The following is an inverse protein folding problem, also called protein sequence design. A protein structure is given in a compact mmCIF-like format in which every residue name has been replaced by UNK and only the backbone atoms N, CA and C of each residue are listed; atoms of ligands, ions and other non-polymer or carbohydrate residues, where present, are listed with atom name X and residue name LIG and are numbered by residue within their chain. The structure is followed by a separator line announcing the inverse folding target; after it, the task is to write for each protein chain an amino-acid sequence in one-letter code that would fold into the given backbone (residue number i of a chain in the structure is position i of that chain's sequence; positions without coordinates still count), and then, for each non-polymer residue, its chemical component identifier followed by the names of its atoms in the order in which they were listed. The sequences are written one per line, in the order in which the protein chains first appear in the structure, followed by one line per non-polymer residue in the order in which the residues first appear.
data_IF_846104739813
#
_entry.id   IF_846104739813
#
_cell.length_a   1.000
_cell.length_b   1.000
_cell.length_c   1.000
_cell.angle_alpha   90.00
_cell.angle_beta   90.00
_cell.angle_gamma   90.00
#
_symmetry.space_group_name_H-M   'P 1'
#
loop_
_entity.id
_entity.type
_entity.pdbx_description
1 polymer ?
#
# COMPACT_ATOMS: atom_id res chain seq x y z
N UNK A 1 19.96 18.90 -2.24
CA UNK A 1 18.79 18.31 -1.47
C UNK A 1 18.01 17.27 -1.96
N UNK A 2 17.70 17.90 -3.42
CA UNK A 2 17.08 16.67 -4.44
C UNK A 2 17.28 15.27 -4.82
N UNK A 3 18.90 16.06 -5.33
CA UNK A 3 19.83 14.40 -5.42
C UNK A 3 19.86 13.30 -4.90
N UNK A 4 19.73 14.19 -3.51
CA UNK A 4 20.12 13.26 -2.51
C UNK A 4 18.83 11.91 -1.64
N UNK A 5 17.84 13.19 -1.84
CA UNK A 5 16.61 12.19 -1.71
C UNK A 5 16.30 11.43 -2.45
N UNK A 6 16.42 11.89 -3.97
CA UNK A 6 16.00 10.78 -4.95
C UNK A 6 17.14 9.46 -5.33
N UNK A 7 18.12 9.71 -4.88
CA UNK A 7 19.22 8.50 -4.87
C UNK A 7 18.97 7.37 -3.73
N UNK A 8 18.24 8.01 -2.33
CA UNK A 8 17.55 7.26 -1.44
C UNK A 8 16.42 6.69 -1.69
N UNK A 9 15.80 7.36 -2.63
CA UNK A 9 14.85 6.54 -3.19
C UNK A 9 14.89 4.92 -4.07
N UNK A 10 16.14 5.17 -4.28
CA UNK A 10 17.01 4.12 -5.52
C UNK A 10 16.78 4.31 -6.85
N UNK A 11 15.92 5.51 -6.81
CA UNK A 11 15.43 5.46 -8.52
C UNK A 11 16.85 6.44 -8.86
N UNK A 12 17.08 5.91 -10.15
CA UNK A 12 18.39 6.99 -11.02
C UNK A 12 17.43 7.59 -12.06
N UNK A 13 17.21 8.84 -11.70
CA UNK A 13 16.65 10.10 -12.49
C UNK A 13 18.30 10.78 -13.47
N UNK A 14 18.18 10.88 -15.01
CA UNK A 14 19.32 10.79 -15.19
C UNK A 14 19.69 12.22 -15.63
N UNK A 15 18.41 13.32 -15.21
CA UNK A 15 19.01 14.95 -14.86
C UNK A 15 17.80 15.37 -14.60
N UNK A 16 18.00 16.17 -13.30
CA UNK A 16 16.83 17.08 -12.71
C UNK A 16 16.10 17.99 -13.54
N UNK A 17 17.12 18.21 -14.81
CA UNK A 17 16.27 18.80 -15.82
C UNK A 17 15.69 18.34 -16.93
N UNK A 18 15.37 16.72 -17.02
CA UNK A 18 14.64 15.86 -17.47
C UNK A 18 12.97 16.22 -17.44
N UNK A 19 12.04 15.98 -18.63
CA UNK A 19 11.18 16.79 -18.27
C UNK A 19 10.23 15.74 -17.98
N UNK A 20 8.82 15.23 -16.85
CA UNK A 20 8.76 14.31 -15.96
C UNK A 20 8.01 13.38 -17.49
N UNK A 21 7.36 13.70 -18.80
CA UNK A 21 7.03 13.43 -19.70
C UNK A 21 7.82 12.19 -19.93
N UNK A 22 9.31 12.57 -20.10
CA UNK A 22 10.38 11.59 -20.67
C UNK A 22 10.67 11.07 -19.89
N UNK A 23 10.53 10.59 -18.31
CA UNK A 23 10.87 9.88 -17.45
C UNK A 23 9.54 8.45 -17.44
N UNK A 24 10.40 7.20 -17.44
CA UNK A 24 9.69 6.19 -17.17
C UNK A 24 8.20 6.05 -15.68
N UNK A 25 7.76 5.31 -15.53
CA UNK A 25 6.22 5.46 -14.82
C UNK A 25 7.20 5.22 -13.61
N UNK A 26 7.86 4.07 -12.82
CA UNK A 26 8.35 3.93 -12.01
C UNK A 26 9.73 5.62 -11.46
N UNK A 27 9.71 6.36 -12.56
CA UNK A 27 10.33 7.04 -11.97
C UNK A 27 9.84 8.42 -11.78
N UNK A 28 8.38 8.51 -12.16
CA UNK A 28 7.43 9.79 -12.17
C UNK A 28 6.64 9.05 -10.37
N UNK A 29 6.74 8.11 -10.15
CA UNK A 29 6.20 7.47 -8.98
C UNK A 29 6.92 7.71 -7.77
N UNK A 30 8.46 7.48 -8.19
CA UNK A 30 9.40 7.67 -7.18
C UNK A 30 9.66 9.17 -6.82
N UNK A 31 9.60 10.20 -8.04
CA UNK A 31 9.15 11.50 -7.43
C UNK A 31 8.08 12.04 -6.72
N UNK A 32 6.29 11.33 -7.14
CA UNK A 32 5.79 12.03 -6.34
C UNK A 32 5.57 11.27 -5.23
N UNK A 33 6.01 10.25 -4.95
CA UNK A 33 6.35 9.75 -3.29
C UNK A 33 7.68 10.57 -2.51
N UNK A 34 8.86 10.69 -3.22
CA UNK A 34 9.84 11.99 -2.37
C UNK A 34 8.92 13.22 -2.07
N UNK A 35 8.74 14.05 -3.03
CA UNK A 35 7.54 14.96 -2.51
C UNK A 35 6.64 15.13 -1.13
N UNK A 36 5.48 14.16 -1.34
CA UNK A 36 5.02 13.88 -0.86
C UNK A 36 5.84 13.90 0.62
N UNK A 37 7.02 13.07 0.89
CA UNK A 37 7.22 12.55 2.13
C UNK A 37 8.92 14.05 2.41
N UNK A 38 8.87 15.12 1.70
CA UNK A 38 9.90 16.30 1.71
C UNK A 38 8.67 16.77 2.48
N UNK A 39 7.65 16.87 1.96
CA UNK A 39 6.83 18.05 2.47
C UNK A 39 5.90 17.93 3.91
N UNK A 40 6.52 16.94 4.78
CA UNK A 40 6.06 16.31 6.22
C UNK A 40 4.48 15.53 5.88
N UNK A 41 4.43 14.89 4.48
CA UNK A 41 2.91 14.22 4.72
C UNK A 41 3.07 12.93 6.25
N UNK A 42 1.68 12.73 6.79
CA UNK A 42 1.66 11.45 8.06
C UNK A 42 1.12 10.31 7.24
N UNK A 43 0.92 10.60 6.06
CA UNK A 43 -0.48 9.56 5.40
C UNK A 43 -0.44 9.76 4.16
N UNK A 44 -0.12 8.38 3.69
CA UNK A 44 0.03 8.64 1.62
C UNK A 44 -1.32 7.24 1.01
N UNK A 45 -2.02 7.66 0.69
CA UNK A 45 -3.03 7.00 0.15
C UNK A 45 -2.35 6.71 -1.41
N UNK A 46 -2.06 4.74 -2.06
CA UNK A 46 -1.96 4.47 -2.76
C UNK A 46 -2.82 3.60 -3.60
N UNK A 47 -3.73 3.97 -4.95
CA UNK A 47 -4.43 3.25 -5.45
C UNK A 47 -3.62 2.52 -7.00
N UNK A 48 -3.97 0.98 -6.65
CA UNK A 48 -2.90 0.76 -8.01
C UNK A 48 -1.62 0.90 -8.54
N UNK A 49 -0.90 1.16 -7.23
CA UNK A 49 0.62 2.18 -7.96
C UNK A 49 1.18 1.23 -8.51
N UNK A 50 0.82 0.12 -8.96
CA UNK A 50 2.36 -1.39 -9.50
C UNK A 50 1.40 -1.34 -10.95
N UNK A 51 0.18 -1.15 -11.33
CA UNK A 51 -0.84 -2.14 -12.26
C UNK A 51 0.11 -1.76 -13.77
N UNK A 52 1.00 -0.91 -14.13
CA UNK A 52 1.74 -0.68 -15.48
C UNK A 52 3.42 -0.63 -15.24
N UNK A 53 3.56 -1.59 -13.89
CA UNK A 53 4.99 -1.54 -14.07
C UNK A 53 5.43 -3.36 -14.25
N UNK A 54 7.02 -3.21 -14.69
CA UNK A 54 7.15 -4.26 -14.88
C UNK A 54 7.75 -4.91 -13.31
N UNK A 55 8.04 -6.29 -13.32
CA UNK A 55 8.80 -7.16 -12.11
C UNK A 55 9.54 -6.26 -11.43
N UNK A 56 10.23 -5.55 -11.40
CA UNK A 56 11.91 -5.33 -11.13
C UNK A 56 11.44 -3.50 -10.21
N UNK A 57 10.51 -2.89 -11.39
CA UNK A 57 10.19 -1.50 -10.77
C UNK A 57 8.86 -1.96 -9.20
N UNK A 58 8.12 -2.71 -9.66
CA UNK A 58 7.30 -3.22 -8.97
C UNK A 58 7.87 -3.80 -7.44
N UNK A 59 8.76 -4.33 -7.47
CA UNK A 59 9.94 -4.88 -6.11
C UNK A 59 10.58 -3.52 -5.56
N UNK A 60 11.19 -2.51 -6.64
CA UNK A 60 11.63 -1.05 -5.82
C UNK A 60 10.90 -0.45 -5.46
N UNK A 61 9.63 -0.29 -5.63
CA UNK A 61 8.27 0.51 -5.32
C UNK A 61 7.82 -0.03 -4.00
N UNK A 62 7.55 -1.36 -3.83
CA UNK A 62 7.43 -2.17 -2.52
C UNK A 62 8.14 -1.85 -1.25
N UNK A 63 9.97 -1.93 -2.12
CA UNK A 63 10.99 -1.74 -1.01
C UNK A 63 10.79 -0.18 -0.19
N UNK A 64 10.33 0.91 -1.44
CA UNK A 64 10.16 2.22 -0.86
C UNK A 64 8.99 2.56 0.22
N UNK A 65 8.03 1.83 -0.05
CA UNK A 65 6.75 1.90 0.78
C UNK A 65 6.92 1.47 1.68
N UNK A 66 8.17 0.28 2.22
CA UNK A 66 8.51 -0.37 3.61
C UNK A 66 9.40 1.03 4.06
N UNK A 67 10.55 1.73 3.43
CA UNK A 67 11.49 2.88 3.72
C UNK A 67 10.26 4.38 4.11
N UNK A 68 9.19 4.23 3.72
CA UNK A 68 8.20 5.59 3.85
C UNK A 68 7.76 4.69 5.37
N UNK A 69 7.09 3.97 5.04
CA UNK A 69 6.73 3.38 6.63
C UNK A 69 7.23 3.11 7.87
N UNK A 70 8.47 2.95 7.79
CA UNK A 70 9.81 3.20 8.78
C UNK A 70 9.94 4.07 9.28
N UNK A 71 9.43 5.27 8.54
CA UNK A 71 9.87 6.37 8.84
C UNK A 71 8.57 7.43 10.09
N UNK A 72 7.85 6.79 9.99
CA UNK A 72 6.81 6.67 10.58
C UNK A 72 5.12 7.55 9.76
N UNK A 73 5.57 7.24 8.88
CA UNK A 73 4.61 7.53 7.74
C UNK A 73 3.16 6.67 7.54
N UNK A 74 2.31 6.82 7.75
CA UNK A 74 1.05 5.65 7.39
C UNK A 74 1.07 5.49 5.89
N UNK A 75 0.82 4.50 5.72
CA UNK A 75 0.63 3.98 4.02
C UNK A 75 -0.70 3.09 4.12
N UNK A 76 -1.53 3.44 2.96
CA UNK A 76 -2.49 2.52 2.67
C UNK A 76 -2.61 2.63 1.23
N UNK A 77 -2.18 1.04 0.85
CA UNK A 77 -2.39 0.65 -0.37
C UNK A 77 -3.53 -0.10 -1.21
N UNK A 78 -4.04 0.08 -1.72
CA UNK A 78 -5.08 -0.59 -2.97
C UNK A 78 -4.71 -1.48 -3.98
N UNK A 79 -4.83 -3.11 -4.33
CA UNK A 79 -4.27 -3.70 -4.59
C UNK A 79 -4.66 -5.13 -5.04
N UNK A 80 -5.26 -5.48 -6.18
CA UNK A 80 -6.08 -6.92 -6.41
C UNK A 80 -4.65 -7.94 -6.04
N UNK A 81 -3.75 -7.58 -6.15
CA UNK A 81 -2.36 -8.66 -6.13
C UNK A 81 -1.87 -8.56 -4.93
N UNK A 82 -1.91 -9.86 -4.12
CA UNK A 82 -2.32 -10.46 -3.20
C UNK A 82 -0.39 -10.59 -2.79
N UNK A 83 0.21 -10.54 -3.60
CA UNK A 83 1.63 -11.15 -3.39
C UNK A 83 2.64 -9.75 -3.03
N UNK A 84 1.85 -8.75 -3.52
CA UNK A 84 2.03 -7.27 -3.00
C UNK A 84 1.77 -6.72 -1.51
N UNK A 85 0.75 -6.91 -1.94
CA UNK A 85 -0.24 -7.12 0.01
C UNK A 85 0.35 -7.51 1.16
N UNK A 86 0.94 -9.00 0.87
CA UNK A 86 1.38 -9.64 1.18
C UNK A 86 2.89 -9.77 1.90
N UNK A 87 3.67 -8.52 1.07
CA UNK A 87 5.07 -8.35 1.07
C UNK A 87 4.87 -7.09 2.11
N UNK A 88 4.31 -6.10 2.26
CA UNK A 88 4.11 -5.00 2.26
C UNK A 88 3.39 -4.59 3.73
N UNK A 89 2.26 -4.97 3.64
CA UNK A 89 1.21 -4.96 4.51
C UNK A 89 1.31 -5.41 6.38
N UNK A 90 0.93 -4.52 7.37
CA UNK A 90 0.82 -5.01 8.30
C UNK A 90 -0.86 -5.22 8.49
N UNK A 91 -1.40 -4.82 7.90
CA UNK A 91 -2.95 -5.21 8.51
C UNK A 91 -3.67 -5.18 7.23
N UNK A 92 -4.67 -5.99 6.78
CA UNK A 92 -5.23 -6.01 5.33
C UNK A 92 -6.03 -6.19 5.73
N UNK A 93 -7.08 -4.92 4.97
CA UNK A 93 -8.73 -4.66 4.63
C UNK A 93 -9.82 -5.73 3.72
N UNK A 94 -10.35 -6.34 3.85
CA UNK A 94 -11.01 -6.73 2.40
C UNK A 94 -12.33 -6.23 2.26
N UNK A 95 -12.48 -5.66 1.19
CA UNK A 95 -13.80 -5.00 0.87
C UNK A 95 -14.56 -5.89 -0.52
N UNK A 96 -15.71 -5.95 -0.44
CA UNK A 96 -16.66 -6.96 -1.09
C UNK A 96 -18.11 -6.11 -1.01
N UNK A 97 -17.98 -6.12 -2.31
CA UNK A 97 -19.62 -5.39 -2.52
C UNK A 97 -19.91 -3.92 -1.73
N UNK A 98 -18.76 -3.37 -1.52
CA UNK A 98 -18.82 -2.07 -1.12
C UNK A 98 -19.24 -1.88 0.80
N UNK A 99 -18.67 -3.67 1.55
CA UNK A 99 -18.75 -3.78 2.89
C UNK A 99 -17.15 -4.39 2.96
N UNK A 100 -17.31 -4.34 3.96
CA UNK A 100 -15.57 -4.95 5.07
C UNK A 100 -16.17 -6.13 5.36
N UNK A 101 -15.46 -7.01 4.35
CA UNK A 101 -15.43 -8.55 4.57
C UNK A 101 -14.33 -8.75 5.01
N UNK A 102 -13.62 -8.18 5.78
CA UNK A 102 -12.37 -8.86 6.95
C UNK A 102 -11.47 -8.02 7.32
N UNK A 103 -10.57 -7.71 8.42
CA UNK A 103 -10.11 -6.97 8.89
C UNK A 103 -8.85 -7.71 10.04
N UNK A 104 -7.83 -7.95 8.81
CA UNK A 104 -7.04 -8.93 9.86
C UNK A 104 -5.74 -8.51 9.77
N UNK A 105 -4.92 -8.94 10.86
CA UNK A 105 -3.46 -8.85 10.41
C UNK A 105 -2.70 -9.49 9.58
N UNK A 106 -2.28 -9.24 8.95
CA UNK A 106 -1.23 -10.05 7.90
C UNK A 106 -0.70 -11.17 8.59
N UNK A 107 0.16 -11.39 9.66
CA UNK A 107 0.40 -12.48 10.46
C UNK A 107 -0.28 -13.63 11.06
N UNK A 108 -1.95 -13.21 10.78
CA UNK A 108 -2.83 -14.07 11.39
C UNK A 108 -3.56 -14.28 10.55
N UNK A 109 -3.01 -14.12 9.04
CA UNK A 109 -3.63 -14.68 7.92
C UNK A 109 -3.30 -15.38 6.80
N UNK A 110 -3.59 -15.77 5.65
CA UNK A 110 -2.56 -16.76 4.67
C UNK A 110 -3.41 -15.84 3.39
N UNK A 111 -2.87 -16.05 2.07
CA UNK A 111 -3.78 -15.64 1.04
C UNK A 111 -5.12 -16.45 0.57
N UNK A 112 -4.84 -17.50 1.15
CA UNK A 112 -5.97 -18.18 0.86
C UNK A 112 -7.38 -18.05 1.48
N UNK A 113 -6.69 -17.85 2.56
CA UNK A 113 -8.11 -17.16 3.70
C UNK A 113 -8.72 -15.73 3.01
N UNK A 114 -7.59 -14.61 2.63
CA UNK A 114 -7.83 -13.40 2.17
C UNK A 114 -8.81 -13.46 0.98
N UNK A 115 -8.42 -15.04 -0.10
CA UNK A 115 -9.88 -14.62 -0.82
C UNK A 115 -10.44 -15.68 -1.10
N UNK A 116 -10.76 -16.35 0.07
CA UNK A 116 -11.93 -17.07 0.86
C UNK A 116 -12.66 -15.30 1.02
N UNK A 117 -12.39 -14.73 1.86
CA UNK A 117 -12.93 -12.91 2.44
C UNK A 117 -13.65 -12.55 0.84
N UNK A 118 -12.67 -12.36 0.17
CA UNK A 118 -12.92 -11.53 -1.23
C UNK A 118 -14.06 -12.50 -1.91
N UNK A 119 -13.91 -13.75 -1.94
CA UNK A 119 -14.81 -14.80 -2.95
C UNK A 119 -16.29 -14.73 -2.29
N UNK A 120 -16.21 -15.02 -0.89
CA UNK A 120 -17.89 -15.22 0.51
C UNK A 120 -17.48 -16.47 0.79
N UNK A 121 -16.48 -17.46 0.09
CA UNK A 121 -16.34 -19.03 1.12
C UNK A 121 -16.08 -18.49 2.08
N UNK A 122 -16.99 -19.93 2.97
CA UNK A 122 -16.83 -20.07 4.45
C UNK A 122 -14.91 -20.32 4.91
N UNK A 123 -14.72 -19.78 5.82
CA UNK A 123 -13.18 -20.04 6.25
C UNK A 123 -13.62 -21.00 7.92
N UNK A 124 -12.89 -22.22 7.24
CA UNK A 124 -13.19 -23.58 8.16
C UNK A 124 -14.55 -23.95 8.28
N UNK A 125 -15.76 -23.91 7.31
CA UNK A 125 -17.16 -24.14 7.64
C UNK A 125 -17.94 -23.25 8.41
N UNK A 126 -17.31 -22.06 8.25
CA UNK A 126 -18.10 -21.06 9.27
C UNK A 126 -18.48 -19.90 8.52
N UNK A 127 -19.28 -19.26 7.90
CA UNK A 127 -19.61 -17.90 7.36
C UNK A 127 -18.88 -16.79 8.35
N UNK A 128 -18.12 -16.32 7.84
CA UNK A 128 -17.39 -15.21 8.28
C UNK A 128 -18.81 -14.30 8.97
N UNK A 129 -18.79 -13.57 10.27
CA UNK A 129 -19.42 -12.81 10.98
C UNK A 129 -19.54 -11.38 10.46
N UNK A 130 -20.38 -10.99 9.82
CA UNK A 130 -20.89 -9.34 8.96
C UNK A 130 -20.69 -8.52 10.32
N UNK A 131 -19.91 -9.05 11.39
CA UNK A 131 -19.89 -7.81 12.65
C UNK A 131 -18.65 -7.73 13.29
N UNK A 132 -18.12 -6.75 12.41
CA UNK A 132 -16.88 -5.92 12.75
C UNK A 132 -17.49 -4.59 13.25
N UNK A 133 -18.60 -4.09 13.28
CA UNK A 133 -19.22 -2.67 13.33
C UNK A 133 -19.06 -2.30 14.83
N UNK A 134 -18.54 -2.79 15.72
CA UNK A 134 -18.62 -1.71 17.12
C UNK A 134 -16.54 -2.00 17.20
N UNK A 135 -15.79 -1.02 16.96
CA UNK A 135 -15.04 -0.01 17.36
C UNK A 135 -14.89 1.37 16.85
N UNK A 136 -15.63 2.35 16.79
CA UNK A 136 -16.10 2.92 16.39
C UNK A 136 -16.50 4.81 16.86
N UNK A 137 -16.95 4.29 18.98
CA UNK A 137 -17.65 4.86 19.25
C UNK A 137 -16.83 5.50 20.68
N UNK A 138 -15.76 5.10 20.46
CA UNK A 138 -14.75 5.71 21.99
C UNK A 138 -14.22 6.62 21.95
N UNK A 139 -13.91 7.34 20.22
CA UNK A 139 -13.10 8.88 20.26
C UNK A 139 -14.01 10.37 20.55
N UNK A 140 -15.14 9.83 20.37
CA UNK A 140 -15.88 11.23 20.58
C UNK A 140 -16.87 12.04 22.15
N UNK A 141 -15.38 11.55 23.28
CA UNK A 141 -15.58 11.96 24.76
C UNK A 141 -13.53 12.57 24.81
N UNK A 142 -12.73 13.24 24.76
CA UNK A 142 -12.31 14.61 25.62
C UNK A 142 -11.88 15.45 24.36
#
# INVERSE_FOLDING_TARGET
AVTKAMANAGTRIPSLRTNVENLSGGQRQAIELNRFVHWGGKLVLLDEPFAALGVEQTRRGLEMIKRIAAQGIGVVIITHIMAQAFQVADRIVVIRQGKVAGNVLRTQTSPDEVVQMITGGAINGEAIPANAQETTTSLQQH
#
